data_IF_929995215814
#
_entry.id   IF_929995215814
#
_cell.length_a   1.000
_cell.length_b   1.000
_cell.length_c   1.000
_cell.angle_alpha   90.00
_cell.angle_beta   90.00
_cell.angle_gamma   90.00
#
_symmetry.space_group_name_H-M   'P 1'
#
loop_
_entity.id
_entity.type
_entity.pdbx_description
1 polymer ?
#
# COMPACT_ATOMS: atom_id res chain seq x y z
N UNK A 1 -1.40 16.15 6.80
CA UNK A 1 -2.09 14.91 6.72
C UNK A 1 -0.99 14.19 7.36
N UNK A 2 -1.84 12.98 8.50
CA UNK A 2 -0.67 12.15 9.09
C UNK A 2 -1.01 10.40 8.81
N UNK A 3 0.46 10.17 8.73
CA UNK A 3 0.54 8.85 8.32
C UNK A 3 -0.19 8.04 8.97
N UNK A 4 -1.34 7.34 8.57
CA UNK A 4 -2.10 6.28 9.28
C UNK A 4 -1.10 5.15 9.82
N UNK A 5 -1.24 4.22 10.49
CA UNK A 5 -0.51 2.84 10.66
C UNK A 5 -0.87 2.02 9.80
N UNK A 6 -0.15 1.03 9.75
CA UNK A 6 -0.18 -0.17 8.88
C UNK A 6 -0.36 -1.11 9.30
N UNK A 7 -0.68 -0.96 10.72
CA UNK A 7 -1.09 -2.36 11.03
C UNK A 7 -2.66 -3.00 11.17
N UNK A 8 -3.13 -4.23 10.33
CA UNK A 8 -4.40 -4.10 10.38
C UNK A 8 -4.83 -3.99 8.75
N UNK A 9 -3.90 -3.63 8.06
CA UNK A 9 -3.72 -3.32 6.66
C UNK A 9 -3.93 -4.33 5.54
N UNK A 10 -3.61 -5.55 5.72
CA UNK A 10 -4.00 -6.68 5.77
C UNK A 10 -5.55 -6.70 5.90
N UNK A 11 -6.16 -6.67 6.89
CA UNK A 11 -7.39 -7.10 7.07
C UNK A 11 -8.92 -6.22 6.54
N UNK A 12 -8.15 -5.10 5.99
CA UNK A 12 -9.25 -4.30 5.21
C UNK A 12 -10.70 -4.35 4.58
N UNK A 13 -9.63 -5.43 3.88
CA UNK A 13 -11.11 -6.28 3.36
C UNK A 13 -12.30 -7.02 4.45
N UNK A 14 -11.90 -7.27 5.10
CA UNK A 14 -12.64 -8.63 6.21
C UNK A 14 -13.02 -7.82 6.77
N UNK A 15 -12.85 -6.41 7.78
CA UNK A 15 -13.25 -5.48 8.35
C UNK A 15 -13.98 -4.30 7.94
N UNK A 16 -13.71 -3.66 6.91
CA UNK A 16 -14.60 -2.78 6.23
C UNK A 16 -15.47 -3.49 4.79
N UNK A 17 -15.29 -4.69 4.13
CA UNK A 17 -16.06 -4.87 2.98
C UNK A 17 -15.37 -4.15 2.03
N UNK A 18 -14.42 -3.81 1.98
CA UNK A 18 -13.66 -3.27 0.76
C UNK A 18 -12.40 -2.92 0.82
N UNK A 19 -11.48 -3.17 0.03
CA UNK A 19 -9.97 -2.74 -0.26
C UNK A 19 -10.27 -1.13 -0.93
N UNK A 20 -10.25 -0.50 -0.04
CA UNK A 20 -10.11 1.15 -0.24
C UNK A 20 -9.31 1.77 0.55
N UNK A 21 -7.91 2.51 -0.04
CA UNK A 21 -6.76 2.88 0.16
C UNK A 21 -6.46 4.46 -0.29
N UNK A 22 -5.86 5.36 0.21
CA UNK A 22 -6.11 6.83 -0.09
C UNK A 22 -6.54 7.40 1.18
N UNK A 23 -6.34 8.83 0.83
CA UNK A 23 -7.75 9.38 2.28
C UNK A 23 -8.71 10.31 1.72
N UNK A 24 -8.71 9.65 0.20
CA UNK A 24 -9.74 10.14 -0.97
C UNK A 24 -10.49 8.59 -1.06
N UNK A 25 -9.78 7.43 -0.06
CA UNK A 25 -10.15 6.23 -0.98
C UNK A 25 -10.13 5.67 -2.39
N UNK A 26 -9.47 6.31 -3.92
CA UNK A 26 -9.09 6.38 -5.09
C UNK A 26 -8.27 5.00 -5.16
N UNK A 27 -7.55 4.45 -4.18
CA UNK A 27 -6.55 3.35 -4.39
C UNK A 27 -7.18 1.85 -3.98
N UNK A 28 -7.40 0.92 -5.31
CA UNK A 28 -8.52 -0.57 -5.30
C UNK A 28 -7.38 -1.45 -4.23
N UNK A 29 -6.33 -1.39 -4.37
CA UNK A 29 -5.31 -2.06 -3.66
C UNK A 29 -3.74 -1.35 -3.29
N UNK A 30 -3.12 -2.42 -2.50
CA UNK A 30 -1.70 -1.80 -2.10
C UNK A 30 -1.17 -1.35 -2.83
N UNK A 31 -0.54 -1.99 -3.82
CA UNK A 31 0.18 -1.57 -4.93
C UNK A 31 -0.27 -0.08 -5.61
N UNK A 32 -1.45 -0.18 -5.83
CA UNK A 32 -2.19 1.22 -6.08
C UNK A 32 -2.14 2.58 -5.71
N UNK A 33 -2.09 2.35 -3.89
CA UNK A 33 -1.66 3.43 -2.94
C UNK A 33 -0.09 3.42 -2.78
N UNK A 34 0.68 2.44 -2.85
CA UNK A 34 2.36 2.71 -2.50
C UNK A 34 2.20 3.59 -4.09
N UNK A 35 1.70 3.47 -5.20
CA UNK A 35 1.90 4.06 -6.54
C UNK A 35 1.66 5.70 -6.71
N UNK A 36 0.65 6.10 -6.30
CA UNK A 36 -0.13 6.90 -6.06
C UNK A 36 -0.12 8.15 -4.92
N UNK A 37 1.29 7.41 -3.90
CA UNK A 37 1.89 8.40 -2.76
C UNK A 37 2.70 9.20 -3.54
N UNK A 38 3.30 10.39 -3.00
CA UNK A 38 4.17 11.32 -3.56
C UNK A 38 4.73 12.04 -2.83
N UNK A 39 5.38 13.06 -2.39
CA UNK A 39 5.83 14.33 -1.44
C UNK A 39 7.21 13.55 -0.77
N UNK A 40 6.93 13.22 0.37
CA UNK A 40 7.66 12.82 1.19
C UNK A 40 7.96 10.96 1.62
N UNK A 41 6.90 10.55 0.08
CA UNK A 41 6.67 8.85 0.13
C UNK A 41 7.57 9.12 -1.15
N UNK A 42 7.97 10.21 -2.08
CA UNK A 42 8.41 9.65 -3.04
C UNK A 42 9.81 8.80 -3.34
N UNK A 43 10.25 8.65 -2.42
CA UNK A 43 11.76 7.83 -2.62
C UNK A 43 11.11 6.36 -2.32
N UNK A 44 10.93 6.34 -1.67
CA UNK A 44 10.00 5.05 -1.34
C UNK A 44 9.15 4.56 -2.64
N UNK A 45 8.02 5.31 -3.06
CA UNK A 45 7.75 4.69 -4.30
C UNK A 45 8.73 4.35 -5.58
N UNK A 46 9.66 5.81 -5.67
CA UNK A 46 10.69 4.95 -6.64
C UNK A 46 11.80 3.48 -6.33
N UNK A 47 11.53 3.21 -5.27
CA UNK A 47 12.12 1.50 -4.87
C UNK A 47 11.55 0.97 -5.00
N UNK A 48 10.49 0.92 -5.35
CA UNK A 48 8.96 -0.44 -5.19
C UNK A 48 9.00 -0.09 -6.81
N UNK A 49 8.86 1.14 -7.97
CA UNK A 49 9.52 1.06 -9.35
C UNK A 49 10.84 0.18 -9.82
N UNK A 50 12.03 0.25 -9.04
CA UNK A 50 12.69 -0.66 -9.20
C UNK A 50 12.90 -2.30 -8.65
N UNK A 51 11.93 -2.78 -7.94
CA UNK A 51 11.74 -4.04 -7.45
C UNK A 51 11.90 -4.92 -8.81
N UNK A 52 12.11 -6.22 -8.52
CA UNK A 52 11.71 -6.59 -9.50
C UNK A 52 10.48 -7.80 -9.30
N UNK A 53 9.47 -8.05 -10.09
CA UNK A 53 8.29 -8.93 -9.87
C UNK A 53 8.01 -9.95 -8.62
N UNK A 54 9.39 -10.53 -8.25
CA UNK A 54 9.00 -11.53 -7.03
C UNK A 54 9.61 -10.77 -5.95
N UNK A 55 10.60 -9.21 -5.63
CA UNK A 55 10.55 -8.46 -4.55
C UNK A 55 8.70 -7.61 -4.43
N UNK A 56 8.35 -7.12 -5.49
CA UNK A 56 7.33 -6.68 -5.22
C UNK A 56 6.00 -7.79 -4.70
N UNK A 57 5.90 -8.96 -5.24
CA UNK A 57 5.16 -9.73 -4.29
C UNK A 57 5.18 -10.44 -3.17
N UNK A 58 6.81 -10.37 -3.11
CA UNK A 58 7.39 -10.28 -1.52
C UNK A 58 6.85 -9.26 -0.45
N UNK A 59 6.80 -8.34 -1.07
CA UNK A 59 6.17 -6.71 -0.44
C UNK A 59 4.58 -6.57 -0.13
N UNK A 60 4.04 -7.31 -1.18
CA UNK A 60 3.01 -7.61 -0.93
C UNK A 60 1.66 -8.85 -0.30
N UNK A 61 2.73 -9.65 0.21
CA UNK A 61 2.90 -10.38 1.39
C UNK A 61 3.16 -10.20 2.74
N UNK A 62 3.92 -9.57 2.55
CA UNK A 62 4.39 -8.54 3.54
C UNK A 62 3.25 -7.60 4.54
N UNK A 63 2.70 -6.51 3.48
CA UNK A 63 1.66 -5.78 4.15
C UNK A 63 0.61 -6.78 4.40
N UNK A 64 -0.05 -7.78 3.28
CA UNK A 64 -0.73 -8.56 3.40
C UNK A 64 -1.23 -8.92 4.94
N UNK A 65 0.12 -9.59 5.71
CA UNK A 65 0.55 -10.27 7.04
C UNK A 65 0.08 -9.35 8.11
N UNK A 66 0.06 -7.76 7.65
CA UNK A 66 0.07 -7.10 8.84
C UNK A 66 -1.79 -6.80 8.95
#
# INVERSE_FOLDING_TARGET
WRTPPLWGIGLTQTVSGHTRFLHDGRARNLMEAILWHGGEAEQARQRVLKLSAADRASLLAFLQSL
#
